data_IF_656613858838
#
_entry.id   IF_656613858838
#
_cell.length_a   1.000
_cell.length_b   1.000
_cell.length_c   1.000
_cell.angle_alpha   90.00
_cell.angle_beta   90.00
_cell.angle_gamma   90.00
#
_symmetry.space_group_name_H-M   'P 1'
#
loop_
_entity.id
_entity.type
_entity.pdbx_description
1 polymer ?
#
# COMPACT_ATOMS: atom_id res chain seq x y z
N UNK A 1 24.66 -15.21 10.30
CA UNK A 1 24.50 -14.14 11.02
C UNK A 1 23.52 -12.87 10.11
N UNK A 2 24.40 -12.67 9.19
CA UNK A 2 24.25 -12.11 7.99
C UNK A 2 23.10 -12.38 7.13
N UNK A 3 22.69 -13.79 6.64
CA UNK A 3 21.65 -14.49 6.07
C UNK A 3 20.10 -13.98 6.78
N UNK A 4 20.38 -14.08 8.62
CA UNK A 4 19.05 -14.12 9.28
C UNK A 4 18.41 -12.25 9.33
N UNK A 5 19.44 -11.45 8.94
CA UNK A 5 19.55 -10.22 9.01
C UNK A 5 18.71 -9.57 7.98
N UNK A 6 19.37 -10.22 6.43
CA UNK A 6 18.92 -9.90 5.57
C UNK A 6 17.08 -10.44 5.33
N UNK A 7 16.94 -11.50 5.85
CA UNK A 7 15.71 -11.86 5.43
C UNK A 7 14.65 -11.60 6.78
N UNK A 8 15.09 -11.10 7.34
CA UNK A 8 14.03 -10.10 8.42
C UNK A 8 14.03 -8.63 8.09
N UNK A 9 15.18 -8.28 7.16
CA UNK A 9 14.54 -6.75 6.90
C UNK A 9 13.91 -7.15 5.36
N UNK A 10 14.09 -7.93 4.70
CA UNK A 10 12.55 -8.67 3.75
C UNK A 10 11.62 -8.65 4.07
N UNK A 11 11.45 -9.41 5.64
CA UNK A 11 10.26 -9.56 5.99
C UNK A 11 9.33 -8.21 6.28
N UNK A 12 10.48 -7.44 7.14
CA UNK A 12 10.06 -5.85 7.62
C UNK A 12 9.44 -5.11 6.00
N UNK A 13 10.09 -5.00 4.96
CA UNK A 13 9.85 -4.77 3.60
C UNK A 13 8.37 -5.03 3.38
N UNK A 14 7.78 -6.45 3.72
CA UNK A 14 6.95 -6.90 2.81
C UNK A 14 5.80 -6.53 2.92
N UNK A 15 5.90 -5.93 5.04
CA UNK A 15 5.07 -5.90 5.93
C UNK A 15 4.67 -4.34 5.81
N UNK A 16 5.79 -3.33 5.61
CA UNK A 16 5.47 -2.30 5.22
C UNK A 16 4.54 -1.36 3.57
N UNK A 17 4.88 -2.89 2.71
CA UNK A 17 4.16 -2.37 1.62
C UNK A 17 2.87 -3.37 1.50
N UNK A 18 2.47 -3.76 2.67
CA UNK A 18 1.02 -4.26 2.60
C UNK A 18 0.69 -3.21 4.04
N UNK A 19 1.06 -2.52 5.04
CA UNK A 19 0.51 -1.43 5.89
C UNK A 19 0.56 -0.09 4.92
N UNK A 20 1.29 0.19 3.78
CA UNK A 20 0.63 1.19 2.79
C UNK A 20 -0.17 0.93 1.69
N UNK A 21 0.01 -0.24 1.47
CA UNK A 21 -0.98 -0.72 0.59
C UNK A 21 -2.96 -1.20 0.71
N UNK A 22 -2.61 -1.64 2.02
CA UNK A 22 -4.05 -1.80 3.16
C UNK A 22 -4.98 -0.88 2.78
N UNK A 23 -4.73 0.24 3.00
CA UNK A 23 -5.77 1.40 3.18
C UNK A 23 -6.52 1.85 2.11
N UNK A 24 -5.25 2.01 0.88
CA UNK A 24 -6.01 1.99 -0.01
C UNK A 24 -6.85 0.66 -1.22
N UNK A 25 -5.82 -0.43 -1.06
CA UNK A 25 -6.82 -1.85 -1.55
C UNK A 25 -7.79 -1.88 -1.06
N UNK A 26 -8.23 -1.25 0.90
CA UNK A 26 -9.55 -1.84 1.36
C UNK A 26 -10.84 -1.17 0.71
N UNK A 27 -10.46 0.23 0.63
CA UNK A 27 -11.22 1.36 0.20
C UNK A 27 -11.66 1.04 -1.36
N UNK A 28 -10.71 0.57 -2.26
CA UNK A 28 -11.10 0.12 -3.64
C UNK A 28 -11.99 -1.14 -4.05
N UNK A 29 -11.45 -2.01 -2.73
CA UNK A 29 -11.85 -3.16 -2.74
C UNK A 29 -13.88 -3.10 -2.38
N UNK A 30 -14.03 -2.17 -1.46
CA UNK A 30 -15.59 -2.08 -1.20
C UNK A 30 -16.25 -1.17 -1.89
N UNK A 31 -15.60 -0.24 -2.50
CA UNK A 31 -16.11 0.98 -3.62
C UNK A 31 -16.51 -0.28 -4.88
N UNK A 32 -15.31 -1.13 -4.99
CA UNK A 32 -15.66 -2.05 -6.24
C UNK A 32 -17.12 -2.85 -5.97
N UNK A 33 -17.08 -3.49 -5.32
CA UNK A 33 -18.02 -4.26 -4.77
C UNK A 33 -18.90 -3.54 -4.71
N UNK A 34 -19.27 -2.11 -4.02
CA UNK A 34 -20.59 -1.79 -3.69
C UNK A 34 -20.94 -1.33 -5.56
N UNK A 35 -20.18 -1.03 -6.19
CA UNK A 35 -20.67 -0.78 -7.59
C UNK A 35 -20.71 -1.98 -8.68
N UNK A 36 -20.39 -3.41 -8.20
CA UNK A 36 -20.53 -4.24 -9.03
C UNK A 36 -21.99 -5.00 -8.90
N UNK A 37 -22.28 -4.79 -7.24
CA UNK A 37 -23.67 -4.73 -6.81
C UNK A 37 -24.92 -4.34 -7.18
N UNK A 38 -24.94 -2.55 -7.37
CA UNK A 38 -25.39 -1.58 -8.30
C UNK A 38 -25.85 -2.09 -9.69
N UNK A 39 -24.34 -2.65 -10.13
CA UNK A 39 -24.35 -2.79 -11.65
C UNK A 39 -25.18 -4.18 -12.08
N UNK A 40 -25.21 -5.09 -10.91
CA UNK A 40 -26.14 -6.51 -10.96
C UNK A 40 -27.28 -5.99 -10.86
N UNK A 41 -27.90 -5.50 -9.54
CA UNK A 41 -29.47 -5.06 -9.51
C UNK A 41 -29.57 -4.26 -10.28
N UNK A 42 -29.11 -3.08 -11.61
CA UNK A 42 -29.91 -2.37 -12.63
C UNK A 42 -29.50 -2.87 -13.79
N UNK A 43 -29.01 -3.92 -13.98
CA UNK A 43 -28.70 -4.75 -15.62
C UNK A 43 -27.89 -3.67 -16.49
N UNK A 44 -27.19 -2.55 -15.70
CA UNK A 44 -26.48 -1.62 -16.28
C UNK A 44 -24.78 -1.69 -16.40
N UNK A 45 -24.51 -3.01 -17.42
CA UNK A 45 -22.90 -3.12 -17.40
C UNK A 45 -22.66 -2.21 -18.27
N UNK A 46 -22.33 -0.95 -17.99
CA UNK A 46 -21.24 0.47 -19.08
C UNK A 46 -19.84 0.03 -18.16
N UNK A 47 -18.59 -0.02 -18.82
CA UNK A 47 -17.38 -0.24 -18.58
C UNK A 47 -16.89 1.08 -17.47
N UNK A 48 -17.27 1.88 -18.61
CA UNK A 48 -16.82 3.61 -17.79
C UNK A 48 -18.00 3.93 -16.40
N UNK A 49 -19.10 2.92 -16.54
CA UNK A 49 -19.39 3.52 -14.97
C UNK A 49 -18.62 2.87 -13.74
N UNK A 50 -18.20 1.43 -13.81
CA UNK A 50 -17.88 1.06 -13.21
C UNK A 50 -16.18 1.66 -12.83
N UNK A 51 -15.23 2.15 -13.89
CA UNK A 51 -13.77 2.74 -13.79
C UNK A 51 -13.96 4.13 -12.91
N UNK A 52 -15.39 5.27 -12.93
CA UNK A 52 -15.40 6.45 -12.46
C UNK A 52 -14.84 6.49 -11.11
N UNK A 53 -15.63 5.85 -10.60
CA UNK A 53 -15.60 5.87 -9.12
C UNK A 53 -14.58 5.21 -8.10
N UNK A 54 -14.18 4.14 -9.06
CA UNK A 54 -12.40 3.64 -8.65
C UNK A 54 -11.86 4.44 -8.98
N UNK A 55 -11.65 5.39 -9.69
CA UNK A 55 -10.44 5.91 -10.41
C UNK A 55 -10.88 7.30 -9.17
N UNK A 56 -11.77 7.78 -9.03
CA UNK A 56 -12.00 9.08 -7.55
C UNK A 56 -11.40 8.15 -6.46
N UNK A 57 -11.50 6.89 -6.32
CA UNK A 57 -11.01 6.40 -4.64
C UNK A 57 -10.05 6.47 -5.14
N UNK A 58 -9.52 6.07 -6.13
CA UNK A 58 -7.64 5.71 -6.42
C UNK A 58 -6.87 7.16 -5.80
N UNK A 59 -7.60 7.99 -6.73
CA UNK A 59 -7.08 9.44 -6.36
C UNK A 59 -6.83 10.26 -5.72
N UNK A 60 -8.64 10.23 -5.00
CA UNK A 60 -8.62 11.05 -3.20
C UNK A 60 -7.89 9.90 -2.66
N UNK A 61 -7.99 8.89 -2.91
CA UNK A 61 -7.01 7.93 -1.73
C UNK A 61 -5.85 7.95 -1.37
N UNK A 62 -5.01 8.66 -3.16
CA UNK A 62 -3.71 8.74 -2.90
C UNK A 62 -3.62 9.86 -2.37
N UNK A 63 -3.86 11.05 -2.73
CA UNK A 63 -4.43 12.56 -1.92
C UNK A 63 -4.15 12.44 -0.61
N UNK A 64 -5.28 11.83 0.40
CA UNK A 64 -5.30 11.54 1.57
C UNK A 64 -4.16 11.20 2.19
N UNK A 65 -3.85 9.81 1.63
CA UNK A 65 -2.65 8.94 2.32
C UNK A 65 -1.83 8.81 1.91
N UNK A 66 -0.76 9.83 1.03
CA UNK A 66 0.16 10.53 0.43
C UNK A 66 1.33 10.69 1.80
N UNK A 67 0.90 11.67 2.79
CA UNK A 67 1.58 12.03 3.52
C UNK A 67 1.81 10.72 4.48
N UNK A 68 0.89 9.59 5.35
CA UNK A 68 0.75 9.01 5.65
C UNK A 68 1.61 7.80 5.13
N UNK A 69 2.00 7.05 4.03
CA UNK A 69 3.00 6.28 3.15
C UNK A 69 4.02 6.89 3.45
N UNK A 70 4.60 8.25 2.76
CA UNK A 70 5.66 9.04 3.07
C UNK A 70 5.79 8.78 4.34
N UNK A 71 5.44 9.21 5.36
CA UNK A 71 6.30 8.94 6.75
C UNK A 71 6.73 7.26 6.90
N UNK A 72 6.30 6.64 7.02
CA UNK A 72 6.08 4.84 7.19
C UNK A 72 6.95 4.55 6.14
N UNK A 73 7.36 4.91 5.09
CA UNK A 73 8.79 4.90 4.06
C UNK A 73 9.75 5.10 4.56
N UNK A 74 9.26 6.15 5.09
CA UNK A 74 10.89 7.31 5.91
C UNK A 74 11.54 6.90 7.09
N UNK A 75 10.40 6.54 7.79
CA UNK A 75 10.66 5.83 8.65
C UNK A 75 11.66 4.34 8.75
N UNK A 76 11.02 3.30 8.05
CA UNK A 76 11.89 2.16 7.81
C UNK A 76 13.34 2.63 7.21
N UNK A 77 13.33 3.25 5.96
CA UNK A 77 14.27 3.80 5.48
C UNK A 77 15.36 4.08 5.98
N UNK A 78 15.18 4.93 7.08
CA UNK A 78 15.92 5.69 8.11
C UNK A 78 16.38 4.35 9.29
N UNK A 79 15.84 3.42 9.20
CA UNK A 79 16.41 2.00 10.01
C UNK A 79 17.12 1.20 9.59
N UNK A 80 16.36 1.25 8.18
CA UNK A 80 17.24 0.31 7.46
C UNK A 80 19.05 0.52 7.22
N UNK A 81 19.49 2.03 7.19
CA UNK A 81 20.37 2.64 6.70
C UNK A 81 21.13 2.54 8.48
N UNK A 82 20.81 2.84 9.48
CA UNK A 82 21.10 2.27 10.81
C UNK A 82 21.61 0.83 10.98
N UNK A 83 20.90 -0.29 10.68
CA UNK A 83 21.72 -1.16 10.45
C UNK A 83 22.44 -1.51 9.16
N UNK A 84 22.34 -1.14 7.94
CA UNK A 84 23.75 -0.76 7.02
C UNK A 84 24.53 -0.45 8.04
N UNK A 85 24.97 0.79 8.49
CA UNK A 85 26.02 1.13 9.41
C UNK A 85 26.40 0.37 10.29
N UNK A 86 25.37 0.12 11.12
CA UNK A 86 25.98 -1.56 12.15
C UNK A 86 26.80 -2.15 11.67
N UNK A 87 26.20 -2.76 10.04
CA UNK A 87 27.48 -3.94 9.98
C UNK A 87 28.56 -3.51 8.61
N UNK A 88 28.57 -2.21 8.28
CA UNK A 88 29.73 -1.85 7.86
C UNK A 88 30.96 -1.06 8.78
N UNK A 89 30.55 -0.65 10.29
CA UNK A 89 31.35 0.07 11.22
C UNK A 89 31.60 -1.08 12.44
N UNK A 90 31.85 -2.31 12.12
CA UNK A 90 31.69 -3.45 12.48
C UNK A 90 33.63 -3.88 12.38
N UNK A 91 34.70 -3.76 13.54
CA UNK A 91 36.03 -3.84 12.86
C UNK A 91 36.48 -5.24 12.29
#
# INVERSE_FOLDING_TARGET
MEVELVAQSMRDALWICLQMGAPLLIALLVVGLAVSVVQALTQIQEASLAFLPKLAVAGGGMLLLGPFMVEVLRAWTVTLFDRMVALGGMP
#
